data_IF_178097472022
#
_entry.id   IF_178097472022
#
_cell.length_a   1.000
_cell.length_b   1.000
_cell.length_c   1.000
_cell.angle_alpha   90.00
_cell.angle_beta   90.00
_cell.angle_gamma   90.00
#
_symmetry.space_group_name_H-M   'P 1'
#
loop_
_entity.id
_entity.type
_entity.pdbx_description
1 polymer ?
#
# COMPACT_ATOMS: atom_id res chain seq x y z
N UNK A 1 11.71 -20.42 11.92
CA UNK A 1 11.99 -19.28 11.30
C UNK A 1 11.23 -18.42 12.94
N UNK A 2 11.94 -17.39 13.57
CA UNK A 2 11.09 -16.78 14.26
C UNK A 2 10.53 -15.70 13.75
N UNK A 3 9.22 -15.09 14.10
CA UNK A 3 8.69 -14.06 13.34
C UNK A 3 8.87 -12.89 13.44
N UNK A 4 8.80 -11.80 12.85
CA UNK A 4 9.02 -10.26 13.01
C UNK A 4 8.02 -9.57 13.51
N UNK A 5 7.08 -10.27 14.25
CA UNK A 5 6.16 -9.33 14.95
C UNK A 5 5.41 -8.43 14.57
N UNK A 6 5.01 -8.88 12.58
CA UNK A 6 4.50 -7.30 12.32
C UNK A 6 2.80 -7.39 12.87
N UNK A 7 2.38 -6.42 12.81
CA UNK A 7 1.39 -5.76 13.73
C UNK A 7 0.16 -5.50 12.71
N UNK A 8 -0.21 -4.90 12.79
CA UNK A 8 -2.12 -4.65 12.17
C UNK A 8 -1.84 -4.72 10.86
N UNK A 9 -2.55 -4.94 10.10
CA UNK A 9 -2.92 -4.65 8.54
C UNK A 9 -3.51 -2.97 8.57
N UNK A 10 -2.15 -2.18 8.13
CA UNK A 10 -2.32 -0.80 7.81
C UNK A 10 -3.35 -0.72 6.68
N UNK A 11 -3.51 -1.11 5.57
CA UNK A 11 -4.23 -1.02 4.06
C UNK A 11 -4.38 -1.89 3.71
N UNK A 12 -5.46 -2.11 2.66
CA UNK A 12 -5.24 -3.13 1.40
C UNK A 12 -5.16 -2.46 0.63
N UNK A 13 -4.67 -2.09 -0.79
CA UNK A 13 -4.32 -1.57 -1.86
C UNK A 13 -4.90 -2.20 -3.13
N UNK A 14 -5.93 -1.48 -3.66
CA UNK A 14 -6.74 -1.86 -5.35
C UNK A 14 -6.46 -1.09 -6.69
N UNK A 15 -5.78 -2.02 -7.34
CA UNK A 15 -4.80 -1.20 -8.86
C UNK A 15 -6.73 -0.98 -9.64
N UNK A 16 -6.66 0.35 -10.19
CA UNK A 16 -8.16 0.45 -10.76
C UNK A 16 -7.59 1.20 -11.99
N UNK A 17 -8.36 0.78 -12.73
CA UNK A 17 -8.18 1.81 -14.44
C UNK A 17 -8.02 3.52 -13.99
N UNK A 18 -9.53 3.86 -13.16
CA UNK A 18 -10.00 4.82 -13.01
C UNK A 18 -10.52 5.03 -11.96
N UNK A 19 -10.08 6.39 -11.00
CA UNK A 19 -10.42 6.71 -9.38
C UNK A 19 -11.40 7.06 -9.49
N UNK A 20 -11.98 7.73 -10.67
CA UNK A 20 -13.03 8.56 -11.10
C UNK A 20 -14.15 7.55 -11.00
N UNK A 21 -13.91 6.19 -11.79
CA UNK A 21 -15.08 5.55 -11.68
C UNK A 21 -15.46 4.43 -10.27
N UNK A 22 -13.81 4.04 -9.55
CA UNK A 22 -13.64 3.19 -8.33
C UNK A 22 -13.93 4.12 -7.26
N UNK A 23 -14.33 5.40 -6.86
CA UNK A 23 -14.19 6.00 -5.89
C UNK A 23 -16.02 5.88 -5.34
N UNK A 24 -16.98 6.10 -6.20
CA UNK A 24 -18.68 6.07 -6.20
C UNK A 24 -18.65 4.43 -5.25
N UNK A 25 -17.88 3.22 -5.76
CA UNK A 25 -18.25 2.14 -4.94
C UNK A 25 -17.86 2.29 -3.39
N UNK A 26 -16.77 2.85 -2.92
CA UNK A 26 -16.55 3.60 -1.69
C UNK A 26 -17.02 4.64 -1.32
N UNK A 27 -17.40 5.43 -1.42
CA UNK A 27 -18.06 6.25 -1.02
C UNK A 27 -19.14 6.36 -0.37
N UNK A 28 -20.30 6.55 -1.93
CA UNK A 28 -21.68 6.14 -2.17
C UNK A 28 -22.25 4.90 -1.40
N UNK A 29 -21.57 3.92 -2.19
CA UNK A 29 -22.36 2.66 -1.61
C UNK A 29 -21.82 2.46 -0.26
N UNK A 30 -20.37 2.04 0.04
CA UNK A 30 -20.22 1.93 1.20
C UNK A 30 -20.23 2.99 2.36
N UNK A 31 -19.96 4.36 2.01
CA UNK A 31 -20.20 5.11 3.44
C UNK A 31 -18.54 5.46 3.55
N UNK A 32 -17.54 5.43 2.78
CA UNK A 32 -16.33 5.66 2.99
C UNK A 32 -16.02 7.34 2.65
N UNK A 33 -14.75 7.53 3.65
CA UNK A 33 -14.41 9.09 3.22
C UNK A 33 -13.64 9.06 2.45
N UNK A 34 -13.36 9.64 1.29
CA UNK A 34 -12.09 9.60 0.24
C UNK A 34 -11.77 10.84 0.27
N UNK A 35 -10.42 10.74 0.59
CA UNK A 35 -9.58 11.83 0.43
C UNK A 35 -8.96 12.24 -1.10
N UNK A 36 -8.22 13.76 -0.63
CA UNK A 36 -8.31 14.52 -1.93
C UNK A 36 -7.02 13.41 -2.75
N UNK A 37 -7.22 12.57 -4.17
CA UNK A 37 -6.24 12.07 -4.93
C UNK A 37 -4.67 13.00 -4.92
N UNK A 38 -3.82 12.16 -4.79
CA UNK A 38 -2.23 12.36 -4.55
C UNK A 38 -1.88 11.95 -6.06
N UNK A 39 -0.86 12.46 -6.82
CA UNK A 39 -0.05 12.30 -7.82
C UNK A 39 1.27 12.20 -7.20
N UNK A 40 1.62 11.00 -6.67
CA UNK A 40 2.56 10.15 -6.41
C UNK A 40 3.90 9.88 -8.03
N UNK A 41 4.74 10.96 -8.31
CA UNK A 41 5.27 11.21 -9.02
C UNK A 41 6.28 10.08 -9.86
N UNK A 42 7.51 9.70 -8.63
CA UNK A 42 8.03 8.78 -8.67
C UNK A 42 7.82 7.69 -8.70
N UNK A 43 6.70 7.29 -8.74
CA UNK A 43 6.02 5.81 -8.61
C UNK A 43 5.16 5.47 -9.65
N UNK A 44 4.75 7.20 -10.45
CA UNK A 44 3.85 6.98 -11.60
C UNK A 44 2.67 6.72 -11.40
N UNK A 45 2.07 6.53 -10.21
CA UNK A 45 0.54 6.79 -9.50
C UNK A 45 0.06 7.95 -9.10
N UNK A 46 -1.55 7.61 -9.61
CA UNK A 46 -1.94 8.40 -8.64
C UNK A 46 -2.99 7.80 -7.25
N UNK A 47 -2.65 8.11 -6.30
CA UNK A 47 -3.42 7.61 -5.16
C UNK A 47 -4.79 8.33 -4.47
N UNK A 48 -5.75 7.69 -3.96
CA UNK A 48 -6.49 7.78 -2.89
C UNK A 48 -6.92 7.07 -2.04
N UNK A 49 -7.19 7.49 -0.75
CA UNK A 49 -7.84 6.44 0.63
C UNK A 49 -9.03 6.43 0.46
N UNK A 50 -10.12 5.28 0.77
CA UNK A 50 -10.59 5.47 1.20
C UNK A 50 -11.06 4.80 2.68
N UNK A 51 -11.48 5.79 3.73
CA UNK A 51 -11.28 5.29 5.00
C UNK A 51 -12.46 5.12 5.71
N UNK A 52 -12.59 4.27 6.67
CA UNK A 52 -13.31 4.31 7.68
C UNK A 52 -13.41 3.48 8.80
N UNK A 53 -13.98 3.97 10.25
CA UNK A 53 -13.44 3.46 11.36
C UNK A 53 -12.32 2.71 11.50
N UNK A 54 -11.18 2.87 11.23
CA UNK A 54 -9.76 2.42 11.12
C UNK A 54 -9.40 1.77 10.16
N UNK A 55 -10.55 1.32 8.96
CA UNK A 55 -10.53 0.52 7.87
C UNK A 55 -9.99 1.63 6.73
N UNK A 56 -8.78 1.10 5.77
CA UNK A 56 -7.76 1.50 5.12
C UNK A 56 -8.32 0.99 3.64
N UNK A 57 -8.59 1.00 2.25
CA UNK A 57 -8.43 0.88 1.30
C UNK A 57 -7.56 1.86 0.32
N UNK A 58 -6.22 1.54 -0.18
CA UNK A 58 -6.04 2.46 -1.41
C UNK A 58 -6.25 2.43 -2.45
N UNK A 59 -6.49 3.18 -3.20
CA UNK A 59 -6.66 3.21 -4.60
C UNK A 59 -5.85 3.77 -5.39
N UNK A 60 -5.09 2.94 -6.22
CA UNK A 60 -4.05 3.01 -7.34
C UNK A 60 -4.38 3.34 -8.52
N UNK A 61 -4.32 4.56 -9.39
CA UNK A 61 -4.73 4.30 -10.47
C UNK A 61 -3.26 4.58 -11.42
N UNK A 62 -3.20 4.20 -12.40
CA UNK A 62 -1.78 4.56 -13.10
C UNK A 62 -1.50 5.72 -13.54
N UNK A 63 -0.37 6.57 -13.70
CA UNK A 63 -0.84 7.61 -14.19
C UNK A 63 -0.42 7.77 -15.34
N UNK A 64 0.87 6.72 -16.05
CA UNK A 64 1.15 7.04 -16.85
C UNK A 64 1.39 5.32 -17.57
N UNK A 65 1.77 4.99 -18.78
CA UNK A 65 1.71 3.79 -19.54
C UNK A 65 3.20 3.59 -18.73
N UNK A 66 4.31 3.80 -18.09
CA UNK A 66 5.48 3.72 -17.73
C UNK A 66 5.34 2.97 -15.84
N UNK A 67 3.76 3.43 -15.56
CA UNK A 67 3.77 2.49 -14.30
C UNK A 67 3.94 1.12 -14.22
N UNK A 68 4.46 0.95 -12.87
CA UNK A 68 4.11 -0.66 -12.81
C UNK A 68 2.57 -1.39 -12.61
N UNK A 69 2.01 -0.03 -12.06
CA UNK A 69 0.88 -0.16 -11.87
C UNK A 69 -0.08 -1.00 -13.01
N UNK A 70 0.36 0.75 -14.18
CA UNK A 70 -0.52 -0.09 -15.50
C UNK A 70 -0.38 -1.00 -16.47
N UNK A 71 0.88 -1.83 -15.97
CA UNK A 71 1.19 -3.03 -16.23
C UNK A 71 0.38 -4.02 -15.93
N UNK A 72 0.39 -4.26 -14.15
CA UNK A 72 -0.41 -4.70 -13.30
C UNK A 72 -2.30 -4.94 -14.39
N UNK A 73 -2.64 -3.36 -13.81
CA UNK A 73 -4.04 -3.56 -14.64
C UNK A 73 -4.09 -3.88 -15.96
N UNK A 74 -3.30 -3.67 -17.17
CA UNK A 74 -3.47 -4.12 -18.62
C UNK A 74 -3.13 -5.79 -18.16
N UNK A 75 -2.78 -6.32 -17.31
CA UNK A 75 -2.57 -8.07 -17.40
C UNK A 75 -3.85 -8.50 -16.89
N UNK A 76 -4.66 -7.84 -15.66
CA UNK A 76 -6.32 -8.57 -15.47
C UNK A 76 -6.75 -7.87 -16.21
N UNK A 77 -6.77 -6.89 -16.73
CA UNK A 77 -8.15 -6.00 -17.26
C UNK A 77 -8.95 -6.04 -16.47
N UNK A 78 -8.89 -6.00 -15.38
CA UNK A 78 -10.12 -5.23 -14.46
C UNK A 78 -9.41 -4.68 -13.25
N UNK A 79 -10.64 -4.01 -12.33
CA UNK A 79 -9.80 -3.26 -11.17
C UNK A 79 -9.66 -5.22 -10.22
N UNK A 80 -8.45 -5.08 -9.44
CA UNK A 80 -7.96 -5.83 -8.89
C UNK A 80 -6.92 -5.65 -7.62
N UNK A 81 -6.72 -6.92 -6.58
CA UNK A 81 -6.10 -6.73 -5.13
C UNK A 81 -4.76 -6.67 -5.59
N UNK A 82 -3.60 -5.42 -5.19
CA UNK A 82 -2.56 -5.22 -5.73
C UNK A 82 -1.33 -5.62 -4.49
N UNK A 83 -2.15 -4.90 -3.18
CA UNK A 83 -0.69 -5.58 -1.91
C UNK A 83 -1.58 -5.45 -0.89
N UNK A 84 -1.41 -5.86 0.43
CA UNK A 84 -1.31 -6.16 1.64
C UNK A 84 0.01 -5.20 2.23
N UNK A 85 -0.62 -4.36 3.41
CA UNK A 85 0.46 -3.39 4.10
C UNK A 85 0.03 -4.26 5.41
N UNK A 86 1.01 -4.33 5.95
CA UNK A 86 1.45 -4.38 7.63
C UNK A 86 2.43 -3.48 8.57
N UNK A 87 2.34 -3.22 9.78
CA UNK A 87 2.91 -2.09 10.15
C UNK A 87 3.92 -3.23 11.46
N UNK A 88 5.29 -2.26 10.77
CA UNK A 88 6.23 -3.43 12.16
C UNK A 88 6.44 -2.18 13.04
N UNK A 89 7.41 -2.63 14.00
CA UNK A 89 7.36 -1.13 15.26
C UNK A 89 9.01 -0.67 14.14
N UNK A 90 9.86 -1.35 13.73
CA UNK A 90 11.46 -0.73 13.06
C UNK A 90 11.72 -1.32 11.93
N UNK A 91 11.10 -0.56 11.17
CA UNK A 91 11.21 -1.47 9.46
C UNK A 91 12.78 -1.58 9.03
N UNK A 92 13.68 -0.60 9.44
CA UNK A 92 15.27 -0.95 9.07
C UNK A 92 15.57 -2.57 9.32
N UNK A 93 15.69 -2.38 10.91
CA UNK A 93 15.56 -3.44 11.49
C UNK A 93 15.27 -4.76 11.00
N UNK A 94 13.80 -4.69 10.51
CA UNK A 94 13.37 -5.85 10.05
C UNK A 94 13.72 -6.07 8.92
N UNK A 95 14.18 -5.25 8.08
CA UNK A 95 14.59 -5.78 6.52
C UNK A 95 15.98 -6.09 6.51
N UNK A 96 16.81 -5.84 7.41
CA UNK A 96 18.44 -6.33 7.88
C UNK A 96 18.08 -8.05 8.19
N UNK A 97 16.61 -8.15 9.46
CA UNK A 97 17.01 -9.54 9.53
C UNK A 97 16.32 -10.48 8.69
N UNK A 98 15.58 -9.81 7.92
CA UNK A 98 14.47 -10.39 6.32
C UNK A 98 15.63 -10.86 5.69
N UNK A 99 16.30 -10.27 5.47
CA UNK A 99 17.25 -10.42 4.51
C UNK A 99 18.52 -11.78 4.91
N UNK A 100 19.02 -11.14 6.35
CA UNK A 100 20.00 -12.37 6.90
C UNK A 100 19.28 -13.70 6.87
N UNK A 101 18.49 -14.20 6.88
CA UNK A 101 17.32 -14.96 6.91
C UNK A 101 17.11 -15.87 5.63
N UNK A 102 17.53 -14.99 4.68
CA UNK A 102 17.48 -15.13 2.88
C UNK A 102 16.01 -14.86 2.04
N UNK A 103 14.86 -14.00 3.34
CA UNK A 103 13.84 -13.51 2.80
C UNK A 103 14.34 -13.06 1.61
N UNK A 104 13.54 -12.92 0.38
CA UNK A 104 13.45 -12.01 -1.06
C UNK A 104 12.65 -10.80 -0.68
N UNK A 105 13.78 -10.32 -0.88
CA UNK A 105 13.09 -8.29 -0.73
C UNK A 105 13.21 -8.12 -2.29
N UNK A 106 11.91 -6.88 -2.38
CA UNK A 106 12.16 -5.49 -3.41
C UNK A 106 13.00 -4.37 -3.32
N UNK A 107 12.65 -4.08 -2.01
CA UNK A 107 13.03 -3.17 -1.07
C UNK A 107 13.93 -3.86 -0.04
N UNK A 108 15.42 -3.01 -0.12
CA UNK A 108 16.46 -3.80 1.43
C UNK A 108 16.70 -2.64 2.05
N UNK A 109 16.53 -0.99 1.80
CA UNK A 109 16.26 0.06 2.69
C UNK A 109 14.71 0.47 2.56
N UNK A 110 14.42 0.90 3.68
CA UNK A 110 12.78 2.00 3.90
C UNK A 110 13.24 2.67 2.22
N UNK A 111 12.24 3.03 2.42
CA UNK A 111 12.17 4.60 1.10
C UNK A 111 10.68 5.47 1.68
N UNK A 112 10.46 6.60 1.26
CA UNK A 112 9.11 7.47 1.48
C UNK A 112 7.84 6.71 0.76
N UNK A 113 7.64 6.69 1.17
CA UNK A 113 6.14 6.10 0.72
C UNK A 113 4.88 7.53 1.01
N UNK A 114 3.36 6.94 1.10
CA UNK A 114 2.49 7.86 0.87
C UNK A 114 2.17 7.96 2.32
N UNK A 115 2.01 7.28 2.87
CA UNK A 115 1.73 7.42 4.63
C UNK A 115 2.91 7.05 5.95
N UNK A 116 4.35 6.90 5.25
CA UNK A 116 5.42 6.96 5.62
C UNK A 116 6.30 6.16 5.37
N UNK A 117 7.44 5.50 6.06
CA UNK A 117 8.22 4.78 5.73
C UNK A 117 7.85 3.23 5.38
N UNK A 118 8.10 2.69 3.97
CA UNK A 118 7.58 1.66 3.51
C UNK A 118 8.90 1.10 2.78
N UNK A 119 8.48 -0.54 2.46
CA UNK A 119 9.59 -1.35 1.72
C UNK A 119 8.83 -2.84 1.10
N UNK A 120 8.88 -3.23 -0.10
CA UNK A 120 8.23 -4.23 -0.47
C UNK A 120 8.60 -5.68 -0.08
N UNK A 121 8.18 -6.49 -0.09
CA UNK A 121 9.01 -8.17 0.02
C UNK A 121 8.21 -8.21 -1.42
N UNK A 122 9.60 -9.45 -2.01
CA UNK A 122 9.02 -10.00 -3.51
C UNK A 122 7.87 -10.95 -3.22
N UNK A 123 7.10 -11.27 -3.73
CA UNK A 123 5.88 -11.98 -3.89
C UNK A 123 6.32 -13.20 -3.68
N UNK A 124 6.98 -13.85 -4.33
CA UNK A 124 7.98 -15.49 -4.22
C UNK A 124 7.95 -15.80 -2.43
N UNK A 125 8.38 -14.36 -1.70
CA UNK A 125 8.40 -14.65 -0.39
C UNK A 125 7.18 -14.45 0.51
N UNK A 126 5.90 -14.29 -0.34
CA UNK A 126 4.52 -14.58 0.44
C UNK A 126 4.01 -14.82 -0.31
N UNK A 127 3.73 -15.76 -1.06
CA UNK A 127 2.72 -16.46 -1.60
C UNK A 127 2.61 -16.25 -2.26
N UNK A 128 3.09 -15.26 -3.50
CA UNK A 128 2.44 -15.12 -4.81
C UNK A 128 1.80 -13.51 -4.39
N UNK A 129 2.00 -13.06 -3.16
CA UNK A 129 1.17 -11.48 -2.78
C UNK A 129 2.31 -10.58 -3.03
N UNK A 130 1.89 -9.53 -3.18
CA UNK A 130 2.71 -8.29 -2.74
C UNK A 130 2.98 -7.86 -1.46
N UNK A 131 4.07 -7.90 -0.81
CA UNK A 131 3.55 -7.45 0.73
C UNK A 131 4.17 -6.15 0.84
N UNK A 132 3.60 -4.73 1.43
CA UNK A 132 4.27 -3.56 2.24
C UNK A 132 4.39 -3.95 3.47
N UNK A 133 5.73 -3.60 4.05
CA UNK A 133 5.75 -2.91 5.27
C UNK A 133 5.98 -2.03 5.50
N UNK A 134 4.97 -1.07 6.76
CA UNK A 134 5.37 -0.12 7.15
C UNK A 134 5.66 0.49 8.79
N UNK A 135 6.73 1.59 8.38
CA UNK A 135 7.28 1.96 10.14
C UNK A 135 6.37 2.43 10.93
N UNK A 136 6.11 1.72 11.82
CA UNK A 136 5.15 2.43 12.81
C UNK A 136 5.57 3.99 13.45
N UNK A 137 6.62 4.19 13.38
CA UNK A 137 7.17 5.29 13.90
C UNK A 137 7.28 6.59 12.97
N UNK A 138 7.14 6.17 11.50
CA UNK A 138 7.19 7.05 10.65
C UNK A 138 5.48 7.55 10.09
N UNK A 139 4.31 6.77 11.12
CA UNK A 139 3.06 6.67 10.15
C UNK A 139 2.85 7.91 9.90
N UNK A 140 1.92 8.35 9.07
CA UNK A 140 1.30 9.80 8.81
C UNK A 140 0.34 9.74 10.34
N UNK A 141 0.34 11.02 10.93
CA UNK A 141 -0.56 11.63 11.83
C UNK A 141 -1.91 12.17 10.65
N UNK A 142 -3.20 11.36 11.27
CA UNK A 142 -4.24 11.26 10.37
C UNK A 142 -4.55 12.64 11.47
N UNK A 143 -5.12 13.92 10.98
CA UNK A 143 -5.68 14.76 11.60
C UNK A 143 -7.20 14.69 12.33
N UNK A 144 -7.09 14.30 13.43
CA UNK A 144 -8.19 13.95 14.35
C UNK A 144 -9.30 14.99 13.74
N UNK A 145 -10.19 14.47 13.42
CA UNK A 145 -11.43 15.34 12.47
C UNK A 145 -12.06 15.95 14.45
N UNK A 146 -12.12 17.13 14.45
CA UNK A 146 -12.64 17.25 15.35
C UNK A 146 -13.88 17.18 15.27
N UNK A 147 -14.83 16.03 15.94
CA UNK A 147 -16.21 15.95 16.15
C UNK A 147 -16.91 16.85 16.54
#
# INVERSE_FOLDING_TARGET
MKGIGAGELHHVAVAVPSLEEAIPFYRDLLGYQIDEPRLIADQHVRVAFATRDGTRVELLEPADATSGVARFVAERGRPTLHHLCFVVDDLAATLARLAAEGVELVDHTPRRGVEGLVAFLHPRAANGILVELIDRASLATTPKSDR
#
